data_IF_084729074750
#
_entry.id   IF_084729074750
#
_cell.length_a   1.000
_cell.length_b   1.000
_cell.length_c   1.000
_cell.angle_alpha   90.00
_cell.angle_beta   90.00
_cell.angle_gamma   90.00
#
_symmetry.space_group_name_H-M   'P 1'
#
loop_
_entity.id
_entity.type
_entity.pdbx_description
1 polymer ?
#
# COMPACT_ATOMS: atom_id res chain seq x y z
N UNK A 1 -14.40 -0.35 -25.18
CA UNK A 1 -14.58 -1.35 -24.17
C UNK A 1 -13.47 -1.77 -23.74
N UNK A 2 -12.60 -1.77 -22.65
CA UNK A 2 -11.55 -2.66 -22.05
C UNK A 2 -12.27 -3.92 -21.80
N UNK A 3 -11.35 -5.00 -22.43
CA UNK A 3 -12.40 -6.83 -21.66
C UNK A 3 -10.79 -7.03 -20.97
N UNK A 4 -11.16 -7.37 -19.41
CA UNK A 4 -10.40 -8.00 -18.91
C UNK A 4 -10.47 -9.41 -18.87
N UNK A 5 -9.82 -10.14 -18.87
CA UNK A 5 -9.55 -11.54 -18.99
C UNK A 5 -8.94 -12.12 -17.35
N UNK A 6 -9.95 -12.79 -16.72
CA UNK A 6 -9.13 -13.20 -15.30
C UNK A 6 -8.44 -14.73 -15.83
N UNK A 7 -7.06 -14.80 -14.93
CA UNK A 7 -5.88 -15.60 -14.85
C UNK A 7 -5.91 -15.70 -14.04
N UNK A 8 -6.09 -17.34 -13.84
CA UNK A 8 -4.74 -17.33 -12.21
C UNK A 8 -3.17 -17.26 -12.56
N UNK A 9 -3.07 -17.55 -11.02
CA UNK A 9 -1.44 -17.29 -11.21
C UNK A 9 -0.86 -18.04 -9.98
N UNK A 10 0.16 -18.48 -9.81
CA UNK A 10 0.86 -19.31 -8.99
C UNK A 10 0.81 -19.11 -7.48
N UNK A 11 0.14 -19.30 -6.54
CA UNK A 11 0.51 -18.24 -4.81
C UNK A 11 -1.19 -18.06 -4.97
N UNK A 12 -1.61 -18.08 -5.54
CA UNK A 12 -3.09 -17.21 -5.67
C UNK A 12 -3.80 -17.87 -4.90
N UNK A 13 -4.41 -17.18 -3.20
CA UNK A 13 -5.31 -17.82 -2.41
C UNK A 13 -6.55 -17.26 -2.68
N UNK A 14 -7.79 -18.46 -2.19
CA UNK A 14 -9.37 -18.33 -2.24
C UNK A 14 -9.99 -17.95 -0.84
N UNK A 15 -10.47 -17.27 -0.38
CA UNK A 15 -10.95 -16.94 0.42
C UNK A 15 -12.71 -16.21 0.58
N UNK A 16 -13.82 -16.88 1.24
CA UNK A 16 -14.92 -16.48 1.35
C UNK A 16 -15.66 -16.29 -0.14
N UNK A 17 -15.42 -17.25 -0.99
CA UNK A 17 -15.69 -17.70 -2.67
C UNK A 17 -15.03 -16.38 -3.68
N UNK A 18 -13.94 -16.05 -3.24
CA UNK A 18 -13.31 -14.87 -3.61
C UNK A 18 -11.59 -15.13 -4.34
N UNK A 19 -10.99 -15.21 -5.16
CA UNK A 19 -9.60 -15.54 -5.72
C UNK A 19 -9.04 -14.03 -4.61
N UNK A 20 -8.00 -14.10 -4.24
CA UNK A 20 -6.62 -12.85 -3.89
C UNK A 20 -5.34 -13.47 -4.15
N UNK A 21 -4.90 -12.27 -4.87
CA UNK A 21 -5.54 -11.14 -5.36
C UNK A 21 -6.49 -11.57 -7.24
N UNK A 22 -7.50 -11.19 -7.33
CA UNK A 22 -7.87 -10.83 -8.58
C UNK A 22 -7.16 -10.93 -9.32
N UNK A 23 -6.76 -11.53 -10.52
CA UNK A 23 -5.76 -11.39 -11.81
C UNK A 23 -6.81 -10.96 -12.68
N UNK A 24 -6.41 -9.79 -13.29
CA UNK A 24 -6.85 -9.30 -14.77
C UNK A 24 -6.17 -8.55 -15.54
N UNK A 25 -6.07 -10.15 -16.81
CA UNK A 25 -5.32 -9.46 -17.93
C UNK A 25 -5.96 -8.58 -18.63
N UNK A 26 -4.81 -7.64 -19.65
CA UNK A 26 -5.81 -6.92 -20.73
C UNK A 26 -4.57 -6.51 -21.41
N UNK A 27 -5.19 -6.62 -22.83
CA UNK A 27 -4.29 -7.16 -24.06
C UNK A 27 -4.24 -5.61 -24.73
N UNK A 28 -3.03 -4.80 -24.32
CA UNK A 28 -2.70 -3.46 -25.00
C UNK A 28 -2.69 -2.17 -24.05
N UNK A 29 -2.06 -1.43 -24.42
CA UNK A 29 -1.97 -0.06 -23.48
C UNK A 29 -3.68 -0.06 -22.62
N UNK A 30 -4.11 0.85 -21.99
CA UNK A 30 -5.21 1.29 -21.23
C UNK A 30 -5.29 3.03 -21.44
N UNK A 31 -6.28 3.36 -22.00
CA UNK A 31 -6.14 4.83 -21.42
C UNK A 31 -6.59 5.17 -19.76
N UNK A 32 -6.75 6.90 -19.58
CA UNK A 32 -7.22 7.02 -18.88
C UNK A 32 -8.78 6.58 -18.87
N UNK A 33 -9.50 7.14 -19.88
CA UNK A 33 -10.71 7.33 -20.12
C UNK A 33 -11.67 6.01 -19.67
N UNK A 34 -10.27 4.74 -20.20
CA UNK A 34 -11.22 3.50 -20.16
C UNK A 34 -11.09 3.01 -18.43
N UNK A 35 -10.37 3.49 -18.22
CA UNK A 35 -10.31 2.92 -16.90
C UNK A 35 -11.19 3.80 -15.75
N UNK A 36 -11.44 4.96 -16.58
CA UNK A 36 -11.97 6.33 -15.32
C UNK A 36 -13.92 5.11 -15.63
N UNK A 37 -14.45 4.46 -16.70
CA UNK A 37 -15.58 4.32 -17.61
C UNK A 37 -15.59 3.16 -16.60
N UNK A 38 -14.76 2.30 -16.56
CA UNK A 38 -14.19 0.38 -15.38
C UNK A 38 -14.43 1.27 -14.10
N UNK A 39 -13.97 2.35 -13.41
CA UNK A 39 -13.95 2.60 -12.05
C UNK A 39 -14.59 2.33 -10.78
N UNK A 40 -15.96 1.95 -11.46
CA UNK A 40 -17.03 1.76 -10.22
C UNK A 40 -17.15 -0.34 -10.44
N UNK A 41 -17.08 -0.73 -11.59
CA UNK A 41 -16.94 -2.14 -11.46
C UNK A 41 -15.78 -2.59 -10.62
N UNK A 42 -14.52 -1.77 -10.91
CA UNK A 42 -12.97 -2.00 -10.28
C UNK A 42 -13.69 -2.17 -9.05
N UNK A 43 -13.64 -1.03 -8.71
CA UNK A 43 -13.99 -0.69 -7.50
C UNK A 43 -14.76 -1.95 -6.28
N UNK A 44 -16.29 -2.25 -6.90
CA UNK A 44 -16.72 -3.30 -6.88
C UNK A 44 -15.51 -5.18 -6.39
N UNK A 45 -14.95 -5.02 -8.21
CA UNK A 45 -14.24 -6.19 -7.27
C UNK A 45 -12.99 -5.68 -6.15
N UNK A 46 -12.22 -4.80 -6.53
CA UNK A 46 -11.46 -4.91 -5.47
C UNK A 46 -11.65 -5.36 -3.77
N UNK A 47 -13.51 -4.30 -3.53
CA UNK A 47 -14.00 -4.72 -2.17
C UNK A 47 -14.42 -6.14 -1.82
N UNK A 48 -14.28 -6.72 -3.69
CA UNK A 48 -14.87 -8.45 -3.22
C UNK A 48 -13.87 -9.15 -3.02
N UNK A 49 -12.70 -8.98 -3.52
CA UNK A 49 -11.51 -9.57 -3.45
C UNK A 49 -10.04 -9.40 -2.95
N UNK A 50 -10.05 -8.05 -2.28
CA UNK A 50 -9.36 -7.58 -1.74
C UNK A 50 -8.18 -6.87 -2.34
N UNK A 51 -7.69 -7.40 -3.14
CA UNK A 51 -6.51 -7.08 -4.32
C UNK A 51 -6.87 -7.21 -5.78
N UNK A 52 -6.41 -6.54 -6.49
CA UNK A 52 -5.99 -6.75 -8.07
C UNK A 52 -5.15 -6.65 -8.98
N UNK A 53 -4.44 -7.89 -9.51
CA UNK A 53 -3.20 -7.62 -10.05
C UNK A 53 -3.78 -7.56 -11.55
N UNK A 54 -3.09 -6.24 -11.65
CA UNK A 54 -3.18 -5.74 -13.26
C UNK A 54 -2.37 -6.63 -14.13
N UNK A 55 -2.22 -7.18 -15.22
CA UNK A 55 -1.24 -7.63 -16.21
C UNK A 55 -1.31 -7.18 -17.82
N UNK A 56 -0.80 -6.81 -18.54
CA UNK A 56 -0.85 -6.44 -20.12
C UNK A 56 -1.22 -5.09 -20.59
N UNK A 57 -1.84 -4.14 -19.40
CA UNK A 57 -1.89 -2.67 -19.16
C UNK A 57 -0.81 -1.75 -20.12
N UNK A 58 0.15 -2.16 -20.35
CA UNK A 58 1.42 -1.36 -21.04
C UNK A 58 1.62 -0.62 -20.34
N UNK A 59 1.71 -0.35 -18.97
CA UNK A 59 2.21 0.80 -18.45
C UNK A 59 4.15 0.08 -17.90
N UNK A 60 5.03 0.46 -18.61
CA UNK A 60 6.30 0.52 -18.46
C UNK A 60 7.24 1.43 -17.92
N UNK A 61 6.81 2.79 -17.55
CA UNK A 61 7.51 3.29 -16.75
C UNK A 61 6.75 4.36 -15.39
N UNK A 62 7.04 5.01 -14.56
CA UNK A 62 6.56 6.16 -13.92
C UNK A 62 5.66 6.34 -14.37
N UNK A 63 5.95 7.35 -15.42
CA UNK A 63 4.64 8.66 -16.02
C UNK A 63 3.37 7.84 -16.63
N UNK A 64 3.31 6.79 -16.65
CA UNK A 64 2.23 5.69 -17.46
C UNK A 64 2.15 5.09 -16.29
N UNK A 65 2.53 4.52 -15.17
CA UNK A 65 2.08 4.70 -14.27
C UNK A 65 0.84 5.17 -13.55
N UNK A 66 1.61 6.74 -13.30
CA UNK A 66 0.42 8.11 -12.92
C UNK A 66 -0.17 8.18 -13.95
N UNK A 67 -0.54 8.42 -15.09
CA UNK A 67 -1.70 7.95 -15.78
C UNK A 67 -2.69 6.90 -15.43
N UNK A 68 -2.22 5.79 -15.45
CA UNK A 68 -3.01 4.39 -15.19
C UNK A 68 -3.66 5.15 -13.84
N UNK A 69 -2.64 5.29 -13.08
CA UNK A 69 -3.25 5.64 -11.38
C UNK A 69 -4.34 6.52 -11.51
N UNK A 70 -4.21 7.67 -11.92
CA UNK A 70 -5.52 8.59 -12.44
C UNK A 70 -6.03 8.77 -13.06
N UNK A 71 -6.50 7.21 -13.80
CA UNK A 71 -7.69 7.12 -14.69
C UNK A 71 -8.59 6.44 -13.50
N UNK A 72 -8.36 6.29 -12.33
CA UNK A 72 -9.28 5.73 -11.07
C UNK A 72 -9.94 6.79 -10.53
N UNK A 73 -9.84 8.14 -11.33
CA UNK A 73 -10.67 9.49 -10.79
C UNK A 73 -10.20 9.35 -8.94
N UNK A 74 -9.56 8.90 -8.35
CA UNK A 74 -9.19 8.89 -6.75
C UNK A 74 -8.29 10.65 -6.77
N UNK A 75 -8.53 11.05 -5.06
CA UNK A 75 -7.59 12.09 -5.27
C UNK A 75 -6.61 11.37 -4.69
N UNK A 76 -5.45 12.44 -4.70
CA UNK A 76 -4.01 12.05 -4.99
C UNK A 76 -3.62 12.25 -3.51
N UNK A 77 -3.13 11.04 -2.89
CA UNK A 77 -2.78 10.82 -0.91
C UNK A 77 -0.79 11.67 -1.16
N UNK A 78 -0.51 13.11 -1.13
CA UNK A 78 0.82 13.11 -1.40
C UNK A 78 1.32 12.96 -0.30
N UNK A 79 2.38 11.98 -0.53
CA UNK A 79 3.23 11.03 0.69
C UNK A 79 4.62 11.98 1.08
N UNK A 80 4.84 13.46 1.15
CA UNK A 80 5.95 14.37 1.54
C UNK A 80 4.90 15.11 2.59
N UNK A 81 3.54 15.12 2.71
CA UNK A 81 2.76 15.64 3.61
C UNK A 81 2.67 14.25 4.98
N UNK A 82 2.63 13.06 4.70
CA UNK A 82 2.86 12.25 5.36
C UNK A 82 3.22 11.85 6.56
N UNK A 83 3.10 11.71 7.62
CA UNK A 83 3.64 10.97 8.71
C UNK A 83 4.44 9.68 8.99
N UNK A 84 4.64 9.45 7.81
CA UNK A 84 5.21 8.30 7.24
C UNK A 84 6.72 8.69 7.40
N UNK A 85 7.80 7.48 8.18
CA UNK A 85 9.02 7.38 8.27
C UNK A 85 10.20 6.90 7.55
N UNK A 86 9.16 6.54 5.79
CA UNK A 86 9.97 5.50 5.02
C UNK A 86 10.23 6.38 4.08
N UNK A 87 11.77 6.20 3.86
CA UNK A 87 12.59 7.08 2.82
C UNK A 87 12.27 6.17 1.23
N UNK A 88 11.35 7.61 0.75
CA UNK A 88 10.84 7.50 -0.64
C UNK A 88 11.20 8.35 -1.66
N UNK A 89 11.84 8.51 -2.88
CA UNK A 89 11.41 9.34 -3.79
C UNK A 89 10.19 9.85 -4.78
N UNK A 90 10.14 11.26 -5.02
CA UNK A 90 9.00 11.40 -5.71
C UNK A 90 9.77 11.01 -7.09
N UNK A 91 8.88 9.97 -8.05
CA UNK A 91 9.26 10.35 -9.48
C UNK A 91 8.48 10.98 -10.19
N UNK A 92 6.93 11.48 -10.04
CA UNK A 92 5.95 12.05 -10.39
C UNK A 92 5.11 12.48 -8.93
N UNK A 93 4.01 13.54 -9.38
CA UNK A 93 3.38 13.53 -8.52
C UNK A 93 2.09 12.67 -7.09
N UNK A 94 2.13 11.58 -8.02
CA UNK A 94 1.67 10.72 -7.59
C UNK A 94 2.77 9.54 -7.32
N UNK A 95 3.53 9.21 -8.35
CA UNK A 95 4.60 8.15 -8.23
C UNK A 95 5.71 8.09 -7.00
N UNK A 96 5.89 7.53 -6.33
CA UNK A 96 7.25 7.24 -5.59
C UNK A 96 7.88 6.19 -5.65
N UNK A 97 9.39 6.17 -4.98
CA UNK A 97 9.98 4.70 -4.56
C UNK A 97 9.29 4.00 -3.70
N UNK A 98 9.04 2.41 -3.68
CA UNK A 98 8.82 1.65 -2.69
C UNK A 98 9.82 2.43 -1.51
N UNK A 99 9.78 2.03 -0.24
CA UNK A 99 10.53 2.24 1.02
C UNK A 99 11.88 1.63 0.59
N UNK A 100 12.96 2.87 0.66
CA UNK A 100 14.63 2.42 0.66
C UNK A 100 15.45 2.08 1.67
N UNK A 101 14.30 1.10 2.74
CA UNK A 101 15.42 0.23 4.38
C UNK A 101 16.70 -0.01 3.15
N UNK A 102 17.55 -0.59 4.22
CA UNK A 102 18.69 -0.99 3.44
C UNK A 102 17.96 -2.56 3.89
N UNK A 103 18.83 -3.52 3.02
CA UNK A 103 18.19 -5.21 2.59
C UNK A 103 18.35 -5.87 3.87
N UNK A 104 19.54 -5.64 5.30
CA UNK A 104 19.14 -6.21 6.63
C UNK A 104 17.64 -5.50 7.24
N UNK A 105 16.92 -4.58 6.52
CA UNK A 105 15.50 -4.35 7.52
C UNK A 105 14.66 -5.28 7.25
N UNK A 106 13.99 -5.62 8.31
CA UNK A 106 12.96 -6.64 7.87
C UNK A 106 11.48 -5.53 8.32
N UNK A 107 11.07 -5.76 6.91
CA UNK A 107 9.40 -5.07 7.03
C UNK A 107 8.39 -6.13 7.17
N UNK A 108 7.72 -5.90 8.16
CA UNK A 108 5.91 -6.78 8.25
C UNK A 108 5.47 -6.49 7.58
N UNK A 109 4.36 -7.45 7.28
CA UNK A 109 3.08 -7.00 7.15
C UNK A 109 2.18 -5.95 8.01
N UNK A 110 1.96 -5.08 7.51
CA UNK A 110 1.40 -3.68 7.95
C UNK A 110 0.46 -3.09 7.29
N UNK A 111 -0.62 -2.07 7.66
CA UNK A 111 -1.18 -0.94 6.89
C UNK A 111 -0.38 -0.16 6.47
N UNK A 112 -0.46 0.32 5.49
CA UNK A 112 0.04 1.72 5.41
C UNK A 112 -0.08 3.08 5.94
N UNK A 113 1.10 3.29 6.69
CA UNK A 113 0.21 4.41 7.77
C UNK A 113 -0.89 4.64 8.82
N UNK A 114 -1.04 3.26 9.02
CA UNK A 114 -1.93 2.96 9.90
C UNK A 114 -1.91 3.53 11.67
N UNK A 115 -0.39 3.83 11.56
CA UNK A 115 0.21 4.59 13.14
C UNK A 115 -0.16 5.87 13.51
N UNK A 116 -1.24 6.74 11.73
CA UNK A 116 -0.92 8.01 12.04
C UNK A 116 -2.71 8.21 11.40
N UNK A 117 -3.16 9.32 12.17
CA UNK A 117 -4.74 9.60 11.87
C UNK A 117 -5.07 9.98 10.48
N UNK A 118 -3.55 10.15 9.33
CA UNK A 118 -4.23 10.19 8.08
C UNK A 118 -3.57 8.80 7.56
N UNK A 119 -4.60 8.10 6.43
CA UNK A 119 -3.75 7.09 5.77
C UNK A 119 -4.76 6.79 4.06
N UNK A 120 -3.76 6.41 3.48
CA UNK A 120 -4.54 6.17 1.82
C UNK A 120 -5.51 4.85 2.00
N UNK A 121 -6.88 4.97 1.40
CA UNK A 121 -7.73 4.00 1.20
C UNK A 121 -7.65 3.34 0.15
N UNK A 122 -6.55 3.46 -0.96
CA UNK A 122 -6.18 2.67 -1.78
C UNK A 122 -4.77 2.74 -2.25
N UNK A 123 -4.04 1.35 -2.62
CA UNK A 123 -2.51 1.37 -2.48
C UNK A 123 -2.34 1.07 -3.99
N UNK A 124 -1.39 1.52 -5.11
CA UNK A 124 -1.15 1.01 -5.94
C UNK A 124 0.41 1.17 -5.81
N UNK A 125 0.92 -0.60 -7.08
CA UNK A 125 2.04 -0.95 -6.68
C UNK A 125 2.07 -1.41 -7.84
N UNK A 126 3.81 -1.10 -9.08
CA UNK A 126 4.61 -1.07 -9.95
C UNK A 126 5.33 -1.27 -9.87
N UNK A 127 5.64 -2.47 -10.68
CA UNK A 127 6.99 -3.40 -10.36
C UNK A 127 7.69 -2.99 -12.23
N UNK A 128 8.20 -1.88 -11.83
CA UNK A 128 9.26 -1.28 -13.12
C UNK A 128 10.35 -2.18 -13.86
N UNK A 129 11.06 -2.79 -12.51
CA UNK A 129 12.23 -3.92 -13.08
C UNK A 129 12.21 -4.67 -12.10
N UNK A 130 11.58 -5.98 -12.53
CA UNK A 130 11.51 -7.61 -11.85
C UNK A 130 13.02 -7.70 -10.83
N UNK A 131 12.88 -8.12 -9.61
CA UNK A 131 13.96 -9.30 -9.26
C UNK A 131 14.47 -10.24 -10.25
N UNK A 132 16.03 -10.70 -10.10
CA UNK A 132 16.56 -11.75 -10.59
C UNK A 132 15.78 -12.97 -9.77
N UNK A 133 15.62 -13.19 -8.76
CA UNK A 133 14.97 -14.21 -7.37
C UNK A 133 14.87 -13.08 -6.68
N UNK A 134 13.36 -14.38 -6.41
CA UNK A 134 12.45 -13.50 -4.68
C UNK A 134 11.93 -12.58 -5.20
N UNK A 135 12.02 -11.34 -4.46
CA UNK A 135 11.53 -9.87 -4.61
C UNK A 135 9.90 -9.80 -4.66
N UNK A 136 8.94 -11.07 -4.80
CA UNK A 136 7.40 -11.17 -4.70
C UNK A 136 7.21 -10.23 -3.10
N UNK A 137 6.22 -9.03 -3.12
CA UNK A 137 6.02 -8.45 -1.94
C UNK A 137 4.54 -9.45 -1.63
N UNK A 138 4.97 -10.03 -0.23
CA UNK A 138 3.38 -10.57 0.54
C UNK A 138 2.57 -9.96 0.29
N UNK A 139 0.88 -10.18 0.29
CA UNK A 139 -0.01 -9.79 0.72
C UNK A 139 -1.19 -10.34 1.59
N UNK A 140 -1.28 -9.78 2.25
CA UNK A 140 -2.25 -10.03 3.77
C UNK A 140 -4.10 -9.49 2.90
N UNK A 141 -4.71 -10.33 3.43
CA UNK A 141 -6.49 -10.11 3.55
C UNK A 141 -6.82 -10.34 5.12
N UNK A 142 -6.97 -8.69 5.31
CA UNK A 142 -7.16 -8.40 6.44
C UNK A 142 -7.74 -8.67 6.94
N UNK A 143 -9.19 -8.58 6.44
CA UNK A 143 -10.76 -9.08 6.81
C UNK A 143 -10.49 -10.38 7.20
N UNK A 144 -9.99 -11.53 6.62
CA UNK A 144 -9.89 -12.33 6.98
C UNK A 144 -8.42 -13.07 8.32
N UNK A 145 -7.70 -12.27 7.91
CA UNK A 145 -6.65 -12.31 9.44
C UNK A 145 -7.60 -11.80 11.02
N UNK A 146 -8.62 -10.88 10.60
CA UNK A 146 -9.34 -10.61 11.38
C UNK A 146 -10.32 -11.21 11.98
N UNK A 147 -10.90 -12.13 11.25
CA UNK A 147 -11.86 -13.43 11.45
C UNK A 147 -10.69 -14.72 11.95
N UNK A 148 -9.56 -14.82 11.84
CA UNK A 148 -8.62 -16.00 12.53
C UNK A 148 -8.51 -15.44 13.99
N UNK A 149 -8.24 -14.02 13.95
CA UNK A 149 -7.61 -13.85 14.97
C UNK A 149 -8.68 -13.46 16.06
N UNK A 150 -10.22 -13.27 15.64
CA UNK A 150 -11.51 -13.35 16.40
C UNK A 150 -11.56 -14.65 17.24
N UNK A 151 -11.44 -15.67 16.34
CA UNK A 151 -11.35 -16.96 16.82
C UNK A 151 -10.61 -17.51 17.89
N UNK A 152 -8.74 -17.46 17.52
CA UNK A 152 -7.98 -17.59 18.10
C UNK A 152 -7.74 -16.96 19.11
N UNK A 153 -7.72 -15.52 19.34
CA UNK A 153 -7.46 -14.63 20.47
C UNK A 153 -8.51 -13.75 20.89
N UNK A 154 -9.67 -14.28 20.70
CA UNK A 154 -11.28 -13.46 20.79
C UNK A 154 -10.90 -12.69 22.17
N UNK A 155 -10.11 -12.35 22.83
CA UNK A 155 -10.07 -11.53 24.21
C UNK A 155 -9.11 -10.92 23.97
N UNK A 156 -8.46 -10.49 22.97
CA UNK A 156 -7.56 -9.79 22.69
C UNK A 156 -8.45 -8.60 21.81
N UNK A 157 -9.01 -9.08 20.57
CA UNK A 157 -9.54 -8.48 19.06
C UNK A 157 -10.92 -7.86 20.30
N UNK A 158 -11.22 -8.06 21.32
CA UNK A 158 -12.23 -7.57 22.28
C UNK A 158 -11.79 -6.41 22.95
N UNK A 159 -11.06 -6.55 23.69
CA UNK A 159 -9.67 -5.47 24.31
C UNK A 159 -9.36 -3.98 23.06
N UNK A 160 -9.01 -4.80 21.87
CA UNK A 160 -8.56 -3.98 20.62
C UNK A 160 -9.87 -3.25 20.21
N UNK A 161 -10.66 -3.66 20.43
CA UNK A 161 -12.19 -2.81 19.80
C UNK A 161 -12.86 -1.79 20.88
N UNK A 162 -12.55 -2.59 22.66
CA UNK A 162 -12.92 -1.22 23.16
C UNK A 162 -12.10 -0.45 23.53
N UNK A 163 -11.03 -0.42 23.73
CA UNK A 163 -9.80 0.10 24.46
C UNK A 163 -8.74 1.38 23.57
N UNK A 164 -9.19 0.52 22.19
CA UNK A 164 -8.20 1.06 21.04
C UNK A 164 -6.95 0.61 21.53
N UNK A 165 -6.10 1.11 20.23
CA UNK A 165 -4.32 0.33 20.47
C UNK A 165 -3.76 2.25 20.62
N UNK A 166 -2.45 1.87 21.71
CA UNK A 166 -1.62 3.08 22.00
C UNK A 166 -0.24 2.50 21.15
N UNK A 167 0.12 3.27 20.55
CA UNK A 167 1.65 3.42 19.38
C UNK A 167 2.57 4.03 20.27
N UNK A 168 3.35 3.65 20.70
CA UNK A 168 4.32 4.18 21.55
C UNK A 168 6.20 4.24 20.41
N UNK A 169 6.26 5.42 20.35
CA UNK A 169 7.61 5.15 19.19
C UNK A 169 9.05 5.82 20.11
N UNK A 170 10.16 5.35 20.18
CA UNK A 170 11.51 6.29 20.28
C UNK A 170 11.93 6.94 18.98
N UNK A 171 11.86 7.92 19.21
CA UNK A 171 12.52 8.99 17.91
C UNK A 171 14.09 9.36 18.53
N UNK A 172 14.93 9.67 18.17
CA UNK A 172 15.96 9.79 17.77
C UNK A 172 16.21 11.22 17.68
N UNK A 173 17.46 12.52 18.02
CA UNK A 173 17.24 13.47 18.15
C UNK A 173 17.83 13.91 16.49
N UNK A 174 19.07 13.07 16.00
CA UNK A 174 19.33 13.13 14.44
C UNK A 174 18.73 12.14 13.55
N UNK A 175 18.67 12.37 12.59
CA UNK A 175 18.39 11.32 11.25
C UNK A 175 19.49 10.03 11.88
N UNK A 176 18.75 9.13 11.92
CA UNK A 176 19.94 7.62 11.44
C UNK A 176 19.37 6.97 10.39
N UNK A 177 19.69 7.30 9.12
CA UNK A 177 20.33 6.88 7.50
C UNK A 177 20.32 5.28 7.93
N UNK A 178 20.88 4.47 9.08
CA UNK A 178 21.30 3.70 9.15
C UNK A 178 19.99 2.74 9.64
N UNK A 179 19.71 2.63 10.10
CA UNK A 179 18.18 1.72 10.38
C UNK A 179 16.71 1.88 9.70
N UNK A 180 17.46 3.09 8.24
CA UNK A 180 16.25 3.09 7.36
C UNK A 180 14.62 3.77 7.49
N UNK A 181 15.38 4.47 9.20
CA UNK A 181 13.71 5.36 9.48
C UNK A 181 14.54 6.85 9.65
N UNK A 182 13.92 7.63 8.37
CA UNK A 182 14.90 9.15 8.29
C UNK A 182 14.07 9.86 8.75
N UNK A 183 13.25 9.63 10.10
CA UNK A 183 12.98 11.25 10.68
C UNK A 183 13.05 11.10 12.03
N UNK A 184 13.09 12.27 12.14
CA UNK A 184 13.73 12.57 13.72
C UNK A 184 12.27 13.20 14.38
N UNK A 185 12.04 13.52 15.79
CA UNK A 185 10.78 13.98 16.31
C UNK A 185 10.90 15.54 15.70
N UNK A 186 11.59 16.23 15.43
CA UNK A 186 11.70 17.13 14.87
C UNK A 186 10.95 17.45 13.53
N UNK A 187 11.03 16.91 12.62
CA UNK A 187 10.60 16.39 11.12
C UNK A 187 9.16 16.41 11.89
N UNK A 188 9.06 15.30 12.22
CA UNK A 188 7.88 14.70 12.39
C UNK A 188 6.76 15.50 13.16
N UNK A 189 7.14 16.47 14.19
CA UNK A 189 6.39 17.33 14.73
C UNK A 189 6.39 18.80 13.93
N UNK A 190 7.76 19.04 13.24
CA UNK A 190 7.71 20.62 12.70
C UNK A 190 7.99 21.45 13.58
N UNK A 191 9.08 21.06 14.54
CA UNK A 191 9.11 21.98 16.14
C UNK A 191 10.53 22.03 16.21
N UNK A 192 11.08 23.11 17.10
CA UNK A 192 12.81 23.24 16.38
C UNK A 192 13.29 23.12 17.82
N UNK A 193 12.38 22.47 18.79
CA UNK A 193 12.56 22.46 20.58
C UNK A 193 11.93 21.08 20.94
N UNK A 194 12.60 20.39 21.79
CA UNK A 194 11.83 19.15 22.30
C UNK A 194 10.74 19.08 23.65
N UNK A 195 10.53 20.50 23.91
CA UNK A 195 9.48 20.71 24.86
C UNK A 195 8.07 21.18 23.62
N UNK A 196 8.01 21.69 22.58
CA UNK A 196 7.73 22.14 21.78
C UNK A 196 6.43 21.02 21.08
N UNK A 197 7.72 19.25 21.33
CA UNK A 197 6.94 18.47 20.52
C UNK A 197 5.94 16.91 21.56
N UNK A 198 5.93 17.13 23.28
CA UNK A 198 5.19 16.88 23.94
C UNK A 198 4.04 17.28 24.37
#
# INVERSE_FOLDING_TARGET
MLRFEQRPVAGQQHHNDADFPLVMAIEGPVSRQDLNEQAPMLAEKLAAHGAILFRGCGVSEAQAFDDFVAGFGLPNFPYDESLSNAVRHNRTPRVFTANEAPQKVEIFLHHEMAQTPYFPSHLFFFCEQAAASGGAPPLCRSDVLLNILSEQLPGCVARCRQQGARYSRNMHDEADATQGQGTQWRHTRNVAVKQEAE
#
